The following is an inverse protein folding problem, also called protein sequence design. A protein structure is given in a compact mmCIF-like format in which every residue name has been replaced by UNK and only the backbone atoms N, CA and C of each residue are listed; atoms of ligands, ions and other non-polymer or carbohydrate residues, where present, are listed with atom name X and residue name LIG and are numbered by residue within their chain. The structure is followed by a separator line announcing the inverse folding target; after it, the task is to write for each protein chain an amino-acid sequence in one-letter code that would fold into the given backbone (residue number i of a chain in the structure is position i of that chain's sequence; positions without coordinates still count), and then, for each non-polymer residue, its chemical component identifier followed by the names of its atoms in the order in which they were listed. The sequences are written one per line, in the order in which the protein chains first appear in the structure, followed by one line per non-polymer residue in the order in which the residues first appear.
data_IF_029639973255
#
_entry.id   IF_029639973255
#
_cell.length_a   1.000
_cell.length_b   1.000
_cell.length_c   1.000
_cell.angle_alpha   90.00
_cell.angle_beta   90.00
_cell.angle_gamma   90.00
#
_symmetry.space_group_name_H-M   'P 1'
#
loop_
_entity.id
_entity.type
_entity.pdbx_description
1 polymer ?
#
# COMPACT_ATOMS: atom_id res chain seq x y z
N UNK A 1 -4.85 4.95 -11.73
CA UNK A 1 -5.45 6.09 -12.49
C UNK A 1 -4.13 7.32 -11.37
N UNK A 2 -3.43 7.74 -12.19
CA UNK A 2 -2.31 8.49 -11.86
C UNK A 2 -2.73 10.01 -11.56
N UNK A 3 -2.52 10.69 -10.63
CA UNK A 3 -2.96 11.96 -10.19
C UNK A 3 -3.25 13.30 -10.69
N UNK A 4 -1.46 13.34 -10.37
CA UNK A 4 -0.70 14.29 -11.00
C UNK A 4 0.15 13.81 -11.67
N UNK A 5 1.14 15.09 -12.65
CA UNK A 5 2.21 14.25 -13.46
C UNK A 5 3.29 14.25 -11.91
N UNK A 6 4.25 13.00 -12.29
CA UNK A 6 5.05 12.39 -10.98
C UNK A 6 6.56 12.35 -11.19
N UNK A 7 7.28 13.64 -11.01
CA UNK A 7 8.47 14.30 -11.82
C UNK A 7 9.23 14.06 -10.66
N UNK A 8 10.38 13.12 -10.47
CA UNK A 8 11.95 13.13 -9.11
C UNK A 8 12.91 12.48 -9.84
N UNK A 9 13.69 13.25 -9.63
CA UNK A 9 15.81 12.76 -9.78
C UNK A 9 16.39 12.83 -9.14
N UNK A 10 16.86 11.23 -8.75
CA UNK A 10 18.02 11.62 -7.48
C UNK A 10 18.89 10.38 -7.93
N UNK A 11 19.86 11.29 -8.54
CA UNK A 11 21.16 10.61 -9.20
C UNK A 11 22.24 10.01 -8.21
N UNK A 12 22.13 10.49 -6.56
CA UNK A 12 23.16 10.42 -5.82
C UNK A 12 22.83 8.90 -5.14
N UNK A 13 21.65 8.35 -5.20
CA UNK A 13 21.01 7.26 -4.93
C UNK A 13 21.70 6.19 -5.91
N UNK A 14 22.28 5.14 -4.98
CA UNK A 14 22.53 3.90 -5.75
C UNK A 14 21.56 2.26 -5.67
N UNK A 15 20.54 2.02 -6.89
CA UNK A 15 20.59 2.71 -7.95
C UNK A 15 20.21 4.00 -8.07
N UNK A 16 20.08 4.90 -8.89
CA UNK A 16 19.61 5.77 -9.47
C UNK A 16 18.52 5.91 -8.88
N UNK A 17 17.48 6.85 -8.82
CA UNK A 17 16.44 7.06 -8.72
C UNK A 17 15.46 8.01 -9.81
N UNK A 18 15.12 7.88 -11.12
CA UNK A 18 14.33 8.09 -12.19
C UNK A 18 12.93 7.94 -11.80
N UNK A 19 11.93 9.07 -11.38
CA UNK A 19 10.19 8.99 -12.11
C UNK A 19 10.30 9.87 -12.85
N UNK A 20 9.17 9.41 -13.98
CA UNK A 20 8.72 10.20 -15.14
C UNK A 20 7.12 9.52 -15.33
N UNK A 21 6.32 10.00 -14.62
CA UNK A 21 4.98 9.37 -14.61
C UNK A 21 4.05 10.61 -14.79
N UNK A 22 2.97 10.29 -15.84
CA UNK A 22 2.20 11.30 -16.73
C UNK A 22 1.20 11.62 -15.75
N UNK A 23 0.12 12.64 -15.72
CA UNK A 23 -1.19 12.05 -15.43
C UNK A 23 -2.12 11.23 -16.25
N UNK A 24 -2.99 10.71 -14.97
CA UNK A 24 -4.06 10.00 -16.00
C UNK A 24 -4.34 8.56 -16.06
N UNK A 25 -5.20 7.71 -16.28
CA UNK A 25 -5.56 6.41 -16.69
C UNK A 25 -4.33 5.72 -17.73
N UNK A 26 -3.76 4.75 -16.94
CA UNK A 26 -2.25 4.41 -17.83
C UNK A 26 -2.00 3.12 -17.03
N UNK A 27 -1.60 1.39 -17.72
CA UNK A 27 -0.76 0.90 -17.12
C UNK A 27 0.43 1.19 -17.22
N UNK A 28 0.49 0.53 -15.68
CA UNK A 28 2.10 0.48 -15.03
C UNK A 28 2.21 -0.54 -15.21
N UNK A 29 4.07 -0.71 -16.03
CA UNK A 29 4.67 -1.93 -15.70
C UNK A 29 4.96 -1.79 -14.14
N UNK A 30 5.89 -3.43 -13.41
CA UNK A 30 6.73 -3.01 -12.51
C UNK A 30 7.64 -1.95 -11.81
N UNK A 31 8.37 -1.50 -12.96
CA UNK A 31 9.41 -0.51 -12.59
C UNK A 31 8.62 1.10 -12.44
N UNK A 32 7.65 1.20 -12.92
CA UNK A 32 6.35 2.43 -12.70
C UNK A 32 5.54 2.41 -12.14
N UNK A 33 5.34 0.94 -11.34
CA UNK A 33 4.59 0.96 -10.36
C UNK A 33 5.50 1.32 -9.11
N UNK A 34 7.09 1.02 -8.66
CA UNK A 34 7.87 1.04 -7.87
C UNK A 34 8.05 2.81 -7.60
N UNK A 35 8.26 3.09 -8.90
CA UNK A 35 8.24 4.69 -9.27
C UNK A 35 7.08 5.36 -8.18
N UNK A 36 5.73 4.89 -8.86
CA UNK A 36 4.92 5.58 -8.08
C UNK A 36 4.39 5.31 -6.78
N UNK A 37 5.00 4.10 -6.16
CA UNK A 37 5.25 3.69 -4.60
C UNK A 37 5.81 4.50 -3.57
N UNK A 38 6.87 4.86 -4.60
CA UNK A 38 8.49 5.69 -3.32
C UNK A 38 7.70 7.04 -4.12
N UNK A 39 7.03 7.29 -4.84
CA UNK A 39 7.23 9.14 -4.88
C UNK A 39 6.75 9.64 -3.75
N UNK A 40 7.33 10.76 -3.32
CA UNK A 40 7.12 11.55 -1.75
C UNK A 40 7.52 12.72 -2.32
N UNK A 41 7.79 13.32 -3.38
CA UNK A 41 8.40 14.76 -3.50
C UNK A 41 6.86 15.61 -3.88
N UNK A 42 5.69 15.70 -3.28
CA UNK A 42 4.72 16.19 -3.43
C UNK A 42 4.85 17.15 -2.08
N UNK A 43 3.68 18.14 -2.22
CA UNK A 43 3.21 18.92 -0.57
C UNK A 43 2.53 18.09 0.14
N UNK A 44 2.30 16.85 -0.18
CA UNK A 44 1.63 16.21 1.06
C UNK A 44 2.91 15.13 1.54
N UNK A 45 4.12 15.12 1.21
CA UNK A 45 5.13 14.54 1.13
C UNK A 45 4.79 12.76 1.55
N UNK A 46 5.04 12.28 2.74
CA UNK A 46 5.22 11.12 3.19
C UNK A 46 3.15 10.24 3.31
N UNK A 47 2.56 11.52 3.40
CA UNK A 47 0.99 11.26 3.59
C UNK A 47 0.17 11.16 1.97
N UNK A 48 1.59 11.82 0.78
CA UNK A 48 1.07 11.41 -0.36
C UNK A 48 1.22 10.08 -0.94
N UNK A 49 2.53 10.00 -0.60
CA UNK A 49 3.31 8.54 -0.44
C UNK A 49 2.02 7.12 -0.11
N UNK A 50 1.76 7.33 1.29
CA UNK A 50 0.53 6.82 2.13
C UNK A 50 -0.14 6.47 1.16
N UNK A 51 -1.03 7.29 0.73
CA UNK A 51 -1.86 7.92 -0.03
C UNK A 51 -1.80 6.50 -1.59
N UNK A 52 -0.62 6.97 -2.11
CA UNK A 52 -0.89 6.05 -3.23
C UNK A 52 -0.17 4.58 -2.89
N UNK A 53 0.00 4.12 -1.68
CA UNK A 53 0.51 2.91 -1.38
C UNK A 53 -1.13 2.38 -1.47
N UNK A 54 -2.00 3.07 -0.32
CA UNK A 54 -3.50 2.50 -0.04
C UNK A 54 -4.19 2.37 -2.01
N UNK A 55 -4.10 3.59 -2.69
CA UNK A 55 -4.66 3.58 -4.21
C UNK A 55 -3.82 2.22 -5.43
N UNK A 56 -2.56 2.13 -4.66
CA UNK A 56 -2.50 1.00 -5.51
C UNK A 56 -2.79 -0.06 -5.16
N UNK A 57 -2.80 -0.70 -4.01
CA UNK A 57 -3.86 -1.90 -3.25
C UNK A 57 -5.08 -2.23 -3.36
N UNK A 58 -5.87 -0.80 -3.17
CA UNK A 58 -7.62 -0.49 -3.59
C UNK A 58 -7.48 -1.44 -5.16
N UNK A 59 -6.52 -0.34 -5.86
CA UNK A 59 -6.64 -1.31 -7.65
C UNK A 59 -5.96 -2.29 -7.73
N UNK A 60 -5.25 -2.64 -7.39
CA UNK A 60 -4.73 -3.84 -7.47
C UNK A 60 -5.78 -5.10 -7.17
N UNK A 61 -6.35 -5.23 -6.06
CA UNK A 61 -7.64 -5.74 -5.51
C UNK A 61 -8.30 -6.29 -6.69
N UNK A 62 -9.04 -4.41 -7.06
CA UNK A 62 -10.13 -4.48 -8.13
C UNK A 62 -10.07 -4.95 -9.50
N UNK A 63 -8.35 -5.29 -9.79
CA UNK A 63 -8.19 -5.76 -11.01
C UNK A 63 -7.49 -6.47 -11.27
N UNK A 64 -7.16 -7.33 -9.80
CA UNK A 64 -6.56 -9.17 -10.27
C UNK A 64 -8.50 -9.94 -9.67
N UNK A 65 -9.39 -9.52 -9.01
CA UNK A 65 -10.53 -9.99 -8.92
C UNK A 65 -10.66 -11.65 -8.22
N UNK A 66 -11.30 -12.03 -7.34
CA UNK A 66 -11.57 -13.28 -6.72
C UNK A 66 -11.09 -14.62 -7.35
N UNK A 67 -11.24 -14.46 -8.84
CA UNK A 67 -10.91 -15.40 -9.44
C UNK A 67 -9.42 -15.64 -9.74
N UNK A 68 -9.20 -14.43 -10.46
CA UNK A 68 -7.86 -14.36 -11.02
C UNK A 68 -6.69 -15.01 -10.39
N UNK A 69 -6.66 -15.08 -9.44
CA UNK A 69 -5.03 -15.36 -8.23
C UNK A 69 -5.24 -17.03 -8.42
N UNK A 70 -6.65 -17.46 -8.28
CA UNK A 70 -6.79 -19.03 -8.43
C UNK A 70 -6.12 -19.59 -9.63
N UNK A 71 -6.35 -18.89 -10.30
CA UNK A 71 -5.93 -19.36 -12.22
C UNK A 71 -4.42 -19.17 -12.22
N UNK A 72 -3.75 -18.60 -10.95
CA UNK A 72 -1.77 -18.54 -11.89
C UNK A 72 -1.26 -19.42 -11.58
N UNK A 73 -0.64 -20.03 -11.74
CA UNK A 73 0.15 -20.56 -12.33
C UNK A 73 1.05 -21.07 -10.94
N UNK A 74 1.21 -22.05 -10.26
CA UNK A 74 2.20 -22.59 -9.21
C UNK A 74 3.32 -22.19 -8.99
N UNK A 75 4.04 -21.84 -10.34
CA UNK A 75 5.52 -20.94 -10.38
C UNK A 75 5.14 -19.26 -10.06
N UNK A 76 4.39 -19.00 -9.96
CA UNK A 76 3.77 -17.53 -9.51
C UNK A 76 3.88 -17.38 -7.81
N UNK A 77 3.45 -18.08 -7.34
CA UNK A 77 3.18 -18.32 -5.93
C UNK A 77 4.79 -18.61 -5.19
N UNK A 78 5.63 -19.62 -5.84
CA UNK A 78 6.83 -19.91 -5.77
C UNK A 78 7.77 -18.97 -5.94
N UNK A 79 7.61 -18.05 -6.84
CA UNK A 79 8.63 -16.51 -7.22
C UNK A 79 8.40 -16.00 -6.18
N UNK A 80 7.35 -15.73 -5.57
CA UNK A 80 6.86 -14.69 -4.58
C UNK A 80 7.63 -15.21 -3.21
N UNK A 81 6.95 -16.24 -2.57
CA UNK A 81 7.75 -16.89 -1.78
C UNK A 81 9.01 -16.74 -1.50
N UNK A 82 9.86 -17.48 -2.23
CA UNK A 82 11.41 -17.50 -2.76
C UNK A 82 11.86 -15.69 -2.30
N UNK A 83 11.36 -14.50 -2.06
CA UNK A 83 11.94 -13.14 -2.12
C UNK A 83 11.15 -12.75 -1.17
N UNK A 84 10.51 -13.37 -0.13
CA UNK A 84 10.06 -12.78 1.32
C UNK A 84 10.57 -13.94 2.34
N UNK A 85 11.57 -13.23 3.23
CA UNK A 85 11.80 -13.78 4.30
C UNK A 85 11.16 -13.39 5.43
N UNK A 86 10.58 -14.35 5.92
CA UNK A 86 9.47 -14.35 6.23
C UNK A 86 9.21 -15.51 7.90
N UNK A 87 9.28 -14.92 8.80
CA UNK A 87 9.05 -16.67 10.10
C UNK A 87 7.87 -17.25 9.90
N UNK A 88 6.50 -16.91 9.06
CA UNK A 88 5.52 -17.26 9.09
C UNK A 88 5.38 -18.53 8.47
N UNK A 89 4.25 -19.14 9.00
CA UNK A 89 4.22 -20.69 8.34
C UNK A 89 3.65 -20.56 7.08
N UNK A 90 3.15 -21.66 6.19
CA UNK A 90 2.77 -21.56 5.20
C UNK A 90 1.41 -21.47 5.38
N UNK A 91 1.27 -22.01 6.38
CA UNK A 91 -0.59 -22.47 7.32
C UNK A 91 -1.31 -20.63 7.28
N UNK A 92 -0.44 -19.61 8.34
CA UNK A 92 -0.71 -18.02 8.28
C UNK A 92 -0.88 -17.53 7.33
N UNK A 93 0.12 -17.87 6.08
CA UNK A 93 0.49 -17.08 5.14
C UNK A 93 -0.58 -17.29 4.32
N UNK A 94 -1.18 -18.50 4.01
CA UNK A 94 -2.62 -18.60 3.26
C UNK A 94 -4.01 -18.28 4.47
N UNK A 95 -3.84 -18.08 5.60
CA UNK A 95 -4.88 -17.58 5.67
C UNK A 95 -4.90 -16.01 5.96
N UNK A 96 -3.52 -15.46 6.18
CA UNK A 96 -3.83 -13.89 5.75
C UNK A 96 -4.53 -13.84 3.97
N UNK A 97 -3.78 -14.07 3.30
CA UNK A 97 -4.34 -14.23 1.84
C UNK A 97 -5.68 -14.55 1.59
N UNK A 98 -6.15 -15.53 2.43
CA UNK A 98 -7.67 -15.86 2.48
C UNK A 98 -8.47 -14.66 3.09
N UNK A 99 -7.71 -13.96 4.19
CA UNK A 99 -8.70 -13.12 4.61
C UNK A 99 -8.45 -11.96 3.85
N UNK A 100 -7.20 -11.06 3.39
CA UNK A 100 -7.12 -10.01 2.25
C UNK A 100 -8.39 -10.25 1.45
N UNK A 101 -8.43 -11.66 0.38
CA UNK A 101 -9.18 -11.33 -0.53
C UNK A 101 -10.47 -11.78 -0.64
N UNK A 102 -10.82 -12.30 0.32
CA UNK A 102 -12.16 -13.16 0.35
C UNK A 102 -12.76 -11.87 1.61
N UNK A 103 -12.37 -11.51 2.27
CA UNK A 103 -12.62 -10.36 3.45
C UNK A 103 -12.85 -9.19 3.12
N UNK A 104 -13.45 -8.56 4.02
CA UNK A 104 -14.08 -6.75 3.81
C UNK A 104 -12.72 -5.99 4.59
N UNK A 105 -11.53 -6.34 3.79
CA UNK A 105 -10.09 -5.33 4.20
C UNK A 105 -10.45 -3.85 3.96
N UNK A 106 -10.70 -3.24 5.48
CA UNK A 106 -10.69 -1.57 5.21
C UNK A 106 -9.73 -1.15 5.38
N UNK A 107 -8.67 -0.36 4.55
CA UNK A 107 -7.57 0.40 4.93
C UNK A 107 -7.94 1.81 5.00
N UNK A 108 -7.43 2.44 6.89
CA UNK A 108 -7.57 3.86 7.27
C UNK A 108 -5.93 4.11 7.32
N UNK A 109 -6.34 5.43 7.07
CA UNK A 109 -5.08 6.44 7.33
C UNK A 109 -5.11 6.86 8.67
N UNK A 110 -4.13 6.41 9.50
CA UNK A 110 -4.08 7.18 11.03
C UNK A 110 -3.96 8.64 11.11
N UNK A 111 -4.87 8.62 11.63
CA UNK A 111 -5.76 10.73 11.68
C UNK A 111 -4.77 11.27 12.48
N UNK A 112 -4.13 11.91 11.97
CA UNK A 112 -3.03 12.83 12.01
C UNK A 112 -3.45 14.21 12.09
N UNK A 113 -2.76 15.16 12.55
CA UNK A 113 -3.32 16.24 12.49
C UNK A 113 -1.51 16.97 12.20
N UNK A 114 -1.55 18.35 11.83
CA UNK A 114 -0.43 19.10 11.02
C UNK A 114 0.25 19.94 12.23
N UNK A 115 1.16 20.38 12.91
CA UNK A 115 1.92 21.06 13.90
C UNK A 115 2.96 21.18 13.02
N UNK A 116 2.72 22.85 12.60
CA UNK A 116 4.33 22.64 11.75
C UNK A 116 4.00 22.40 10.92
N UNK A 117 5.59 21.63 10.56
CA UNK A 117 6.08 21.18 9.34
C UNK A 117 5.66 19.92 9.57
N UNK A 118 5.68 18.98 11.25
CA UNK A 118 5.15 17.65 10.88
C UNK A 118 3.62 17.02 11.26
N UNK A 119 3.93 15.88 11.04
CA UNK A 119 2.55 15.13 11.13
C UNK A 119 2.15 14.49 12.52
N UNK A 120 1.50 14.98 13.55
CA UNK A 120 1.67 14.50 14.68
C UNK A 120 -0.06 13.85 15.15
N UNK A 121 0.19 12.40 15.59
CA UNK A 121 -0.96 11.78 15.85
C UNK A 121 -1.95 12.40 16.58
N UNK A 122 -3.18 12.06 16.24
CA UNK A 122 -4.37 12.83 16.86
C UNK A 122 -5.16 11.31 17.80
N UNK A 123 -4.66 11.68 19.24
CA UNK A 123 -4.96 10.31 19.94
C UNK A 123 -6.14 10.01 20.28
N UNK A 124 -6.88 11.23 20.24
CA UNK A 124 -8.53 10.88 20.42
C UNK A 124 -9.56 10.50 19.92
N UNK A 125 -9.02 10.87 17.92
CA UNK A 125 -9.75 10.06 17.04
C UNK A 125 -9.12 8.79 16.51
N UNK A 126 -7.94 8.76 17.22
CA UNK A 126 -7.85 7.39 16.59
C UNK A 126 -8.36 6.07 17.89
N UNK A 127 -8.69 6.34 19.33
CA UNK A 127 -8.98 5.83 20.17
C UNK A 127 -10.29 5.51 19.89
N UNK A 128 -11.59 6.27 19.18
CA UNK A 128 -12.53 6.55 18.75
C UNK A 128 -12.83 5.63 17.33
N UNK A 129 -11.62 5.45 16.31
CA UNK A 129 -12.10 4.70 15.70
C UNK A 129 -11.46 2.98 15.83
N UNK A 130 -10.83 3.17 16.29
CA UNK A 130 -9.76 1.85 17.11
C UNK A 130 -11.29 0.93 17.43
N UNK A 131 -11.64 1.91 18.28
CA UNK A 131 -12.95 1.03 18.85
C UNK A 131 -14.05 0.25 17.99
N UNK A 132 -14.18 1.47 16.90
CA UNK A 132 -15.58 0.84 16.05
C UNK A 132 -14.62 -0.15 14.77
N UNK A 133 -13.83 -0.32 14.81
CA UNK A 133 -12.66 -1.48 13.80
C UNK A 133 -12.62 -2.43 14.52
N UNK A 134 -12.42 -2.18 15.91
CA UNK A 134 -11.68 -3.81 16.98
C UNK A 134 -13.02 -3.52 17.89
N UNK A 135 -14.05 -4.10 18.04
CA UNK A 135 -15.06 -3.93 19.07
C UNK A 135 -14.67 -4.63 20.11
N UNK A 136 -13.65 -5.67 19.78
CA UNK A 136 -13.21 -6.86 21.15
C UNK A 136 -12.36 -7.02 21.64
N UNK A 137 -11.58 -5.53 21.00
CA UNK A 137 -10.06 -5.36 21.64
C UNK A 137 -9.91 -4.58 23.09
N UNK A 138 -10.61 -3.64 22.77
CA UNK A 138 -10.90 -2.56 23.64
C UNK A 138 -12.26 -3.06 24.79
N UNK A 139 -11.86 -3.72 25.82
CA UNK A 139 -12.39 -3.71 27.07
C UNK A 139 -11.30 -3.49 27.76
N UNK A 140 -11.84 -1.63 29.03
CA UNK A 140 -11.37 -1.23 30.21
C UNK A 140 -10.78 -2.13 30.70
#
# INVERSE_FOLDING_TARGET
YVEKDLNYSDLLMNPPLEIHLKKGMQKLNGVQISQFLRFQSDELGELGRLKRQQLFLKSFHEQTGKFSIMLRPPWVINSLIGRVETDMSLSDFSDIIWHIWFGKAQTEIYPTKQEGKDWVPSHNSWQERASKLFPIIIKP
#
